data_IF_539757518026
#
_entry.id   IF_539757518026
#
_cell.length_a   1.000
_cell.length_b   1.000
_cell.length_c   1.000
_cell.angle_alpha   90.00
_cell.angle_beta   90.00
_cell.angle_gamma   90.00
#
_symmetry.space_group_name_H-M   'P 1'
#
loop_
_entity.id
_entity.type
_entity.pdbx_description
1 polymer ?
#
# COMPACT_ATOMS: atom_id res chain seq x y z
N UNK A 1 -5.23 -3.57 6.98
CA UNK A 1 -6.31 -2.41 6.75
C UNK A 1 -5.96 -1.16 6.96
N UNK A 2 -5.63 -0.27 6.16
CA UNK A 2 -4.96 1.23 6.43
C UNK A 2 -6.26 2.23 6.26
N UNK A 3 -7.12 1.89 6.43
CA UNK A 3 -8.39 2.59 6.26
C UNK A 3 -9.60 2.16 7.11
N UNK A 4 -10.60 2.93 7.46
CA UNK A 4 -11.45 2.35 8.11
C UNK A 4 -12.05 1.54 6.81
N UNK A 5 -12.98 -0.03 7.00
CA UNK A 5 -13.17 -1.04 6.40
C UNK A 5 -14.81 -0.47 5.83
N UNK A 6 -15.15 -0.54 4.49
CA UNK A 6 -16.62 -0.42 3.93
C UNK A 6 -16.62 0.18 2.35
N UNK A 7 -15.81 1.45 2.94
CA UNK A 7 -16.26 2.83 1.24
C UNK A 7 -14.34 2.65 0.45
N UNK A 8 -14.26 2.38 -0.74
CA UNK A 8 -14.25 2.82 -1.52
C UNK A 8 -12.91 4.08 -1.63
N UNK A 9 -11.95 4.31 -2.28
CA UNK A 9 -11.43 5.47 -2.19
C UNK A 9 -11.12 7.00 -0.78
N UNK A 10 -11.08 5.88 0.24
CA UNK A 10 -10.77 6.61 1.46
C UNK A 10 -9.34 6.84 1.70
N UNK A 11 -8.76 7.55 2.61
CA UNK A 11 -7.27 7.93 2.71
C UNK A 11 -7.01 6.81 3.58
N UNK A 12 -4.94 7.02 3.17
CA UNK A 12 -4.28 6.19 3.97
C UNK A 12 -4.30 6.96 5.50
N UNK A 13 -4.39 6.32 6.56
CA UNK A 13 -4.32 6.47 7.63
C UNK A 13 -3.44 6.78 8.57
N UNK A 14 -3.15 8.07 8.67
CA UNK A 14 -1.49 8.50 9.34
C UNK A 14 -0.69 7.37 10.43
N UNK A 15 -1.27 6.82 11.08
CA UNK A 15 -0.64 5.53 11.89
C UNK A 15 -0.92 4.07 11.42
N UNK A 16 -0.61 4.04 9.94
CA UNK A 16 -0.90 2.78 9.33
C UNK A 16 0.44 2.40 8.80
N UNK A 17 1.62 3.64 9.39
CA UNK A 17 2.91 2.84 8.77
C UNK A 17 3.40 2.08 10.20
N UNK A 18 3.09 2.58 11.25
CA UNK A 18 3.63 1.88 12.78
C UNK A 18 2.84 0.78 12.75
N UNK A 19 1.42 0.47 12.22
CA UNK A 19 1.29 -1.09 12.55
C UNK A 19 1.68 -1.84 11.46
N UNK A 20 2.10 -0.91 10.30
CA UNK A 20 2.87 -2.00 9.10
C UNK A 20 4.18 -2.25 10.03
N UNK A 21 5.35 -1.33 10.46
CA UNK A 21 6.39 -2.04 11.29
C UNK A 21 6.25 -2.91 11.98
N UNK A 22 5.02 -2.69 13.12
CA UNK A 22 4.67 -3.30 14.18
C UNK A 22 4.80 -4.70 13.42
N UNK A 23 3.68 -4.80 12.61
CA UNK A 23 3.34 -6.10 12.32
C UNK A 23 4.44 -7.05 11.21
N UNK A 24 5.48 -6.24 10.76
CA UNK A 24 6.86 -6.65 9.96
C UNK A 24 8.05 -7.69 11.24
N UNK A 25 7.93 -6.51 11.92
CA UNK A 25 8.30 -6.91 13.77
C UNK A 25 8.25 -8.49 14.12
N UNK A 26 6.96 -8.26 14.29
CA UNK A 26 5.74 -9.60 14.53
C UNK A 26 6.29 -10.79 13.66
N UNK A 27 6.43 -10.78 12.42
CA UNK A 27 6.35 -11.62 10.97
C UNK A 27 7.30 -11.99 11.23
N UNK A 28 8.48 -11.49 11.12
CA UNK A 28 10.38 -12.24 11.99
C UNK A 28 10.70 -12.51 10.53
N UNK A 29 11.16 -13.85 10.62
CA UNK A 29 11.60 -14.83 9.54
C UNK A 29 10.87 -15.47 9.17
N UNK A 30 9.39 -15.84 10.08
CA UNK A 30 8.33 -17.02 9.03
C UNK A 30 8.21 -16.29 7.26
N UNK A 31 8.14 -17.40 6.72
CA UNK A 31 7.55 -17.13 5.40
C UNK A 31 5.76 -16.36 5.52
N UNK A 32 5.36 -15.69 6.04
CA UNK A 32 4.54 -14.54 5.62
C UNK A 32 4.40 -13.68 4.97
N UNK A 33 3.81 -13.12 4.33
CA UNK A 33 3.75 -12.00 3.06
C UNK A 33 2.67 -11.27 3.52
N UNK A 34 3.03 -9.42 3.93
CA UNK A 34 2.36 -9.01 4.69
C UNK A 34 1.68 -7.95 3.45
N UNK A 35 0.25 -7.95 3.63
CA UNK A 35 -0.25 -7.15 2.69
C UNK A 35 -0.79 -5.89 3.56
N UNK A 36 -0.87 -4.39 2.25
CA UNK A 36 -1.55 -3.27 2.78
C UNK A 36 -2.88 -3.08 1.91
N UNK A 37 -4.12 -3.21 2.40
CA UNK A 37 -5.28 -2.63 1.52
C UNK A 37 -5.82 -1.57 2.16
N UNK A 38 -6.20 -0.37 0.93
CA UNK A 38 -6.40 0.61 1.56
C UNK A 38 -5.47 1.94 1.51
N UNK A 39 -6.65 2.91 0.72
CA UNK A 39 -5.67 4.16 0.59
C UNK A 39 -4.19 4.12 -0.03
N UNK A 40 -3.79 3.00 -0.74
CA UNK A 40 -2.98 2.82 -1.52
C UNK A 40 -2.18 3.71 -2.92
N UNK A 41 -1.40 4.58 -3.09
CA UNK A 41 -1.42 5.62 -4.22
C UNK A 41 -0.17 5.54 -4.09
N UNK A 42 0.55 6.37 -5.43
CA UNK A 42 2.12 6.90 -5.51
C UNK A 42 2.51 7.67 -4.59
N UNK A 43 1.82 8.46 -3.95
CA UNK A 43 2.21 9.02 -2.72
C UNK A 43 3.01 8.43 -1.65
N UNK A 44 2.82 7.09 -1.19
CA UNK A 44 3.11 6.26 -0.54
C UNK A 44 3.30 4.62 -0.85
N UNK A 45 3.50 4.59 -2.03
CA UNK A 45 3.69 3.38 -2.37
C UNK A 45 5.01 2.55 -2.07
N UNK A 46 5.95 3.77 -2.51
CA UNK A 46 7.31 3.56 -2.05
C UNK A 46 7.65 3.28 -0.28
N UNK A 47 7.27 4.13 0.10
CA UNK A 47 7.12 3.87 1.58
C UNK A 47 7.09 2.60 2.73
N UNK A 48 5.52 1.93 1.44
CA UNK A 48 5.22 1.28 2.07
C UNK A 48 6.13 -0.21 1.86
N UNK A 49 7.01 -0.07 0.55
CA UNK A 49 7.87 -1.27 0.38
C UNK A 49 8.97 -1.24 1.21
N UNK A 50 9.99 0.04 1.66
CA UNK A 50 11.03 0.23 1.98
C UNK A 50 10.38 -0.13 4.07
N UNK A 51 9.39 0.00 4.56
CA UNK A 51 8.84 -0.96 5.45
C UNK A 51 8.44 -2.08 5.54
N UNK A 52 8.60 -2.99 4.02
CA UNK A 52 8.84 -4.71 4.50
C UNK A 52 7.49 -4.78 3.77
N UNK A 53 6.19 -4.33 3.01
CA UNK A 53 4.86 -5.02 2.64
C UNK A 53 5.60 -5.63 1.45
N UNK A 54 5.02 -6.43 1.47
CA UNK A 54 5.60 -8.00 0.12
C UNK A 54 4.22 -7.21 -0.89
N UNK A 55 2.60 -7.57 -0.36
CA UNK A 55 1.65 -6.79 -1.31
C UNK A 55 0.75 -5.64 -1.22
N UNK A 56 0.56 -5.30 -1.90
CA UNK A 56 -0.21 -3.81 -2.06
C UNK A 56 -1.43 -4.61 -2.60
N UNK A 57 -2.73 -3.47 -2.36
CA UNK A 57 -4.03 -4.26 -3.38
C UNK A 57 -4.26 -2.12 -3.52
N UNK A 58 -4.19 -1.58 -4.93
CA UNK A 58 -4.67 -0.69 -5.38
C UNK A 58 -5.88 -0.04 -5.65
N UNK A 59 -6.95 0.18 -5.13
CA UNK A 59 -8.32 0.49 -5.93
C UNK A 59 -8.02 2.11 -6.85
N UNK A 60 -8.29 2.77 -5.41
CA UNK A 60 -8.84 4.46 -6.17
C UNK A 60 -7.15 5.20 -6.37
N UNK A 61 -6.20 4.84 -6.04
CA UNK A 61 -4.79 5.40 -7.06
C UNK A 61 -4.63 4.60 -7.83
N UNK A 62 -5.45 3.40 -8.64
CA UNK A 62 -5.59 3.39 -10.44
C UNK A 62 -6.54 3.73 -11.01
N UNK A 63 -7.67 3.99 -10.58
CA UNK A 63 -8.87 3.69 -11.04
C UNK A 63 -9.76 5.43 -11.08
N UNK A 64 -9.30 6.05 -9.82
CA UNK A 64 -10.08 7.69 -9.22
C UNK A 64 -9.60 8.62 -10.50
N UNK A 65 -8.50 8.96 -11.04
CA UNK A 65 -8.34 10.04 -11.76
C UNK A 65 -7.43 9.53 -13.07
N UNK A 66 -7.22 9.96 -14.57
CA UNK A 66 -6.12 9.56 -14.91
C UNK A 66 -6.52 8.15 -15.47
N UNK A 67 -5.07 8.16 -16.47
CA UNK A 67 -4.88 7.18 -17.14
C UNK A 67 -4.87 5.65 -16.51
N UNK A 68 -5.48 4.86 -16.03
CA UNK A 68 -5.21 3.60 -15.38
C UNK A 68 -4.02 3.21 -15.92
N UNK A 69 -3.95 2.76 -17.50
CA UNK A 69 -2.47 2.29 -17.98
C UNK A 69 -1.25 2.62 -17.29
N UNK A 70 -1.42 4.35 -17.34
CA UNK A 70 0.01 4.80 -17.25
C UNK A 70 -0.14 5.16 -15.39
N UNK A 71 -1.50 5.02 -14.74
CA UNK A 71 -0.90 5.09 -13.51
C UNK A 71 -0.51 3.53 -13.02
N UNK A 72 -0.97 2.49 -13.65
CA UNK A 72 -0.50 1.25 -13.34
C UNK A 72 1.28 1.37 -13.27
N UNK A 73 1.79 1.68 -14.45
CA UNK A 73 3.02 2.00 -14.48
C UNK A 73 3.49 2.60 -13.54
N UNK A 74 3.14 3.89 -13.68
CA UNK A 74 4.13 4.53 -12.42
C UNK A 74 4.12 4.07 -11.09
N UNK A 75 2.74 3.30 -10.24
CA UNK A 75 2.93 2.62 -9.45
C UNK A 75 4.10 1.14 -9.58
N UNK A 76 3.61 0.48 -10.46
CA UNK A 76 4.87 -0.43 -10.67
C UNK A 76 6.33 0.05 -10.52
N UNK A 77 6.24 1.38 -11.39
CA UNK A 77 7.88 1.70 -11.27
C UNK A 77 8.19 1.86 -9.74
N UNK A 78 7.35 2.92 -8.96
CA UNK A 78 7.63 3.43 -7.76
C UNK A 78 7.36 2.25 -6.66
N UNK A 79 6.92 1.19 -7.03
CA UNK A 79 7.39 -0.12 -5.90
C UNK A 79 8.19 -0.72 -6.28
N UNK A 80 9.29 -0.59 -7.26
CA UNK A 80 10.37 -0.77 -7.50
C UNK A 80 11.88 -0.07 -7.50
N UNK A 81 11.70 1.07 -7.07
CA UNK A 81 12.78 2.54 -6.77
C UNK A 81 12.56 2.17 -5.69
#
# INVERSE_FOLDING_TARGET
MTVEPGFYGQKFIINGMDKIRKVKELIGSRPIELEVDGGVNDTNIQELRKNGVDIVVVGAGLYKTGNPVENAKNLKYLARV
#
